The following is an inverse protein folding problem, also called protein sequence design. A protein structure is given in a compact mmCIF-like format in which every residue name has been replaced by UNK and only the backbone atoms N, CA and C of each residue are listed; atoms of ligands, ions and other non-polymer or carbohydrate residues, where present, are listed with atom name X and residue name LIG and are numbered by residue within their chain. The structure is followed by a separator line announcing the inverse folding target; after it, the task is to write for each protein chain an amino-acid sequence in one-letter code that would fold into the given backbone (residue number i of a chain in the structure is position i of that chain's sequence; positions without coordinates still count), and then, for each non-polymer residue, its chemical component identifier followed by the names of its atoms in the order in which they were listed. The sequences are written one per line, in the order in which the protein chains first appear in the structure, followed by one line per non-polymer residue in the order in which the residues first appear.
data_IF_977966968208
#
_entry.id   IF_977966968208
#
_cell.length_a   1.000
_cell.length_b   1.000
_cell.length_c   1.000
_cell.angle_alpha   90.00
_cell.angle_beta   90.00
_cell.angle_gamma   90.00
#
_symmetry.space_group_name_H-M   'P 1'
#
loop_
_entity.id
_entity.type
_entity.pdbx_description
1 polymer ?
#
# COMPACT_ATOMS: atom_id res chain seq x y z
N UNK A 1 24.28 -12.41 12.58
CA UNK A 1 22.87 -12.34 11.96
C UNK A 1 22.46 -12.37 13.20
N UNK A 2 21.22 -11.70 13.77
CA UNK A 2 20.24 -11.81 14.66
C UNK A 2 19.24 -12.55 13.60
N UNK A 3 18.70 -13.79 14.17
CA UNK A 3 17.51 -14.35 13.87
C UNK A 3 16.36 -13.77 14.60
N UNK A 4 15.36 -13.05 13.94
CA UNK A 4 14.17 -12.55 14.17
C UNK A 4 13.38 -13.83 15.21
N UNK A 5 13.14 -13.64 15.89
CA UNK A 5 12.14 -14.40 16.70
C UNK A 5 10.49 -14.28 15.75
N UNK A 6 10.11 -15.83 15.99
CA UNK A 6 8.10 -15.82 15.62
C UNK A 6 7.51 -14.44 15.88
N UNK A 7 7.48 -14.10 16.81
CA UNK A 7 7.21 -13.03 18.06
C UNK A 7 7.54 -11.73 17.06
N UNK A 8 8.63 -11.70 16.33
CA UNK A 8 9.19 -10.32 15.51
C UNK A 8 8.53 -10.24 14.31
N UNK A 9 8.33 -11.93 13.70
CA UNK A 9 7.76 -11.61 12.25
C UNK A 9 6.22 -11.60 12.70
N UNK A 10 5.69 -11.76 13.14
CA UNK A 10 3.86 -11.41 13.65
C UNK A 10 3.91 -10.44 13.78
N UNK A 11 4.70 -9.12 14.81
CA UNK A 11 4.56 -8.02 15.33
C UNK A 11 4.74 -7.14 13.65
N UNK A 12 6.12 -7.67 13.12
CA UNK A 12 6.74 -7.11 11.81
C UNK A 12 5.48 -7.27 10.43
N UNK A 13 4.62 -8.30 10.69
CA UNK A 13 3.85 -8.44 9.58
C UNK A 13 2.52 -7.21 9.93
N UNK A 14 1.94 -7.44 11.11
CA UNK A 14 0.74 -6.56 11.49
C UNK A 14 0.96 -5.31 11.47
N UNK A 15 2.13 -4.68 11.89
CA UNK A 15 3.22 -3.23 11.50
C UNK A 15 2.98 -2.70 9.63
N UNK A 16 3.30 -4.06 9.21
CA UNK A 16 3.22 -4.18 7.93
C UNK A 16 1.62 -3.69 7.26
N UNK A 17 1.04 -4.57 7.66
CA UNK A 17 -0.54 -4.78 7.22
C UNK A 17 -1.00 -3.31 7.68
N UNK A 18 -0.85 -2.99 8.84
CA UNK A 18 -1.35 -1.20 9.27
C UNK A 18 -0.37 -0.45 8.02
N UNK A 19 0.73 0.16 7.95
CA UNK A 19 1.30 0.65 6.90
C UNK A 19 0.48 1.01 5.74
N UNK A 20 0.50 -0.50 5.37
CA UNK A 20 0.31 -0.60 4.09
C UNK A 20 -1.53 0.27 3.60
N UNK A 21 -2.23 0.20 4.68
CA UNK A 21 -3.80 -0.39 4.85
C UNK A 21 -3.85 1.39 4.61
N UNK A 22 -2.91 2.46 5.26
CA UNK A 22 -2.73 3.68 5.36
C UNK A 22 -2.62 4.18 4.24
N UNK A 23 -1.27 3.68 3.71
CA UNK A 23 -1.18 4.52 2.72
C UNK A 23 -2.06 3.79 1.46
N UNK A 24 -2.60 2.95 1.22
CA UNK A 24 -3.87 2.71 -0.18
C UNK A 24 -4.93 3.45 0.29
N UNK A 25 -5.62 3.05 2.02
CA UNK A 25 -6.38 4.65 1.93
C UNK A 25 -6.43 5.99 1.79
N UNK A 26 -5.21 6.69 2.01
CA UNK A 26 -4.90 7.69 1.41
C UNK A 26 -4.85 8.33 0.08
N UNK A 27 -4.21 7.55 -0.79
CA UNK A 27 -4.33 7.18 -2.03
C UNK A 27 -5.96 7.07 -2.63
N UNK A 28 -6.32 6.28 -1.87
CA UNK A 28 -7.85 6.34 -2.51
C UNK A 28 -8.98 7.69 -1.99
N UNK A 29 -8.12 8.53 -1.44
CA UNK A 29 -8.79 9.84 -0.61
C UNK A 29 -9.67 10.13 -1.83
N UNK A 30 -10.62 11.00 -1.97
CA UNK A 30 -11.51 11.70 -3.06
C UNK A 30 -11.07 11.18 -4.58
N UNK A 31 -10.83 9.50 -4.87
CA UNK A 31 -11.31 9.11 -6.10
C UNK A 31 -12.49 8.15 -6.08
N UNK A 32 -13.27 8.50 -7.10
CA UNK A 32 -14.19 7.21 -7.28
C UNK A 32 -14.49 5.96 -6.96
N UNK A 33 -15.72 5.52 -6.54
CA UNK A 33 -15.69 4.14 -6.53
C UNK A 33 -15.59 3.50 -7.32
N UNK A 34 -15.15 1.66 -7.51
CA UNK A 34 -15.03 1.17 -8.61
C UNK A 34 -16.41 0.85 -9.26
N UNK A 35 -16.50 1.88 -10.57
CA UNK A 35 -18.03 1.50 -11.11
C UNK A 35 -17.93 0.50 -12.48
N UNK A 36 -17.20 -0.33 -12.32
CA UNK A 36 -16.91 -1.59 -13.04
C UNK A 36 -18.32 -2.54 -12.88
N UNK A 37 -18.93 -3.17 -13.76
CA UNK A 37 -20.34 -3.63 -13.69
C UNK A 37 -20.54 -4.89 -12.87
N UNK A 38 -21.05 -4.75 -11.88
CA UNK A 38 -21.10 -5.88 -10.73
C UNK A 38 -20.37 -5.73 -9.72
N UNK A 39 -19.18 -4.66 -9.62
CA UNK A 39 -18.26 -4.14 -8.72
C UNK A 39 -19.67 -4.01 -7.07
N UNK A 40 -18.96 -4.51 -6.13
CA UNK A 40 -19.95 -4.43 -5.26
C UNK A 40 -19.04 -3.48 -3.64
N UNK A 41 -17.57 -3.16 -4.54
CA UNK A 41 -16.55 -2.43 -3.36
C UNK A 41 -16.50 -1.06 -3.77
N UNK A 42 -16.48 -0.17 -2.59
CA UNK A 42 -16.40 1.14 -2.12
C UNK A 42 -15.23 1.69 -2.47
N UNK A 43 -14.34 1.00 -2.93
CA UNK A 43 -13.05 1.01 -3.01
C UNK A 43 -12.76 1.48 -4.55
N UNK A 44 -11.71 1.98 -4.95
CA UNK A 44 -11.35 2.74 -6.21
C UNK A 44 -11.26 1.41 -7.38
N UNK A 45 -10.80 1.27 -8.44
CA UNK A 45 -10.56 0.56 -8.95
C UNK A 45 -8.59 0.89 -9.09
N UNK A 46 -8.01 -0.45 -9.06
CA UNK A 46 -6.55 -0.56 -8.60
C UNK A 46 -5.87 -0.43 -7.08
N UNK A 47 -7.63 -0.41 -6.11
CA UNK A 47 -7.15 0.30 -4.64
C UNK A 47 -6.42 -1.32 -4.59
N UNK A 48 -7.13 -3.09 -4.58
CA UNK A 48 -6.39 -4.04 -4.49
C UNK A 48 -4.89 -4.12 -5.00
N UNK A 49 -4.73 -3.92 -6.33
CA UNK A 49 -3.30 -3.73 -7.01
C UNK A 49 -2.61 -3.03 -5.84
N UNK A 50 -2.84 -2.09 -5.64
CA UNK A 50 -1.73 -1.42 -4.76
C UNK A 50 -1.70 -2.00 -2.95
N UNK A 51 -2.70 -2.60 -3.07
CA UNK A 51 -2.36 -3.16 -1.27
C UNK A 51 -1.51 -4.38 -1.95
N UNK A 52 -1.06 -5.51 -3.05
CA UNK A 52 -0.61 -6.16 -3.15
C UNK A 52 0.55 -5.69 -3.32
N UNK A 53 0.57 -4.62 -4.42
CA UNK A 53 2.01 -4.49 -4.76
C UNK A 53 3.18 -3.80 -3.38
N UNK A 54 2.30 -2.88 -2.74
CA UNK A 54 3.23 -2.50 -1.10
C UNK A 54 3.71 -3.84 -0.52
N UNK A 55 1.76 -5.03 -0.55
CA UNK A 55 2.56 -6.04 0.45
C UNK A 55 3.99 -6.70 -0.05
N UNK A 56 4.04 -6.90 -1.02
CA UNK A 56 4.66 -7.75 -1.98
C UNK A 56 6.35 -6.85 -1.66
N UNK A 57 6.24 -5.52 -2.00
CA UNK A 57 7.83 -4.63 -1.95
C UNK A 57 8.08 -4.74 -0.69
N UNK A 58 7.26 -4.07 0.44
CA UNK A 58 7.75 -4.43 1.71
C UNK A 58 8.54 -5.73 2.57
N UNK A 59 7.76 -7.08 1.93
CA UNK A 59 8.08 -8.22 2.62
C UNK A 59 9.56 -8.06 2.11
N UNK A 60 9.60 -7.76 0.67
CA UNK A 60 11.09 -8.16 -0.24
C UNK A 60 11.88 -7.49 0.53
N UNK A 61 11.49 -5.97 0.28
CA UNK A 61 12.84 -4.88 0.30
C UNK A 61 12.88 -4.14 1.81
N UNK A 62 12.05 -4.91 2.66
CA UNK A 62 11.87 -4.16 4.25
C UNK A 62 11.61 -2.53 4.36
N UNK A 63 11.20 -2.20 3.28
CA UNK A 63 11.49 -0.20 3.51
C UNK A 63 10.06 -0.18 2.46
N UNK A 64 9.42 0.75 2.61
CA UNK A 64 8.51 1.54 1.71
C UNK A 64 8.87 1.88 -0.22
N UNK A 65 8.27 1.84 -0.69
CA UNK A 65 8.33 2.62 -2.14
C UNK A 65 8.70 4.35 -2.38
N UNK A 66 9.37 4.63 -3.00
CA UNK A 66 9.50 5.93 -3.05
C UNK A 66 9.45 6.12 -4.39
N UNK A 67 9.33 7.95 -4.66
CA UNK A 67 9.39 8.88 -5.71
C UNK A 67 8.09 8.47 -6.76
N UNK A 68 7.41 7.64 -7.66
CA UNK A 68 6.72 7.76 -8.70
C UNK A 68 6.83 6.12 -9.02
N UNK A 69 6.29 5.54 -8.91
CA UNK A 69 6.05 4.46 -9.63
C UNK A 69 4.29 3.92 -10.45
N UNK A 70 4.67 3.38 -11.64
CA UNK A 70 3.58 3.16 -12.38
C UNK A 70 3.04 1.61 -12.34
N UNK A 71 2.31 1.32 -11.97
CA UNK A 71 1.52 0.29 -11.35
C UNK A 71 1.31 -0.45 -12.73
N UNK A 72 1.57 -1.92 -12.79
CA UNK A 72 0.95 -2.20 -14.34
C UNK A 72 -0.44 -2.60 -14.85
N UNK A 73 -0.52 -2.51 -16.12
CA UNK A 73 -2.08 -2.99 -16.30
C UNK A 73 -2.63 -4.55 -15.65
N UNK A 74 -3.88 -4.48 -15.32
CA UNK A 74 -4.24 -5.61 -14.32
C UNK A 74 -5.96 -6.27 -15.25
N UNK A 75 -6.10 -7.14 -14.50
CA UNK A 75 -7.47 -7.51 -14.46
C UNK A 75 -8.36 -7.96 -13.55
N UNK A 76 -9.76 -7.08 -13.42
CA UNK A 76 -10.56 -7.27 -12.68
C UNK A 76 -11.38 -8.83 -12.68
N UNK A 77 -11.89 -9.08 -11.19
CA UNK A 77 -13.03 -10.23 -11.15
C UNK A 77 -13.70 -10.86 -12.60
N UNK A 78 -14.35 -9.70 -13.20
CA UNK A 78 -14.92 -9.95 -14.58
C UNK A 78 -14.26 -10.75 -16.06
N UNK A 79 -12.70 -10.40 -15.44
CA UNK A 79 -11.56 -10.16 -16.86
C UNK A 79 -11.25 -9.67 -17.74
N UNK A 80 -11.92 -8.10 -16.98
CA UNK A 80 -11.59 -6.91 -17.86
C UNK A 80 -10.74 -6.34 -17.81
N UNK A 81 -10.01 -5.98 -18.43
CA UNK A 81 -8.32 -4.97 -18.75
C UNK A 81 -8.47 -3.82 -17.75
N UNK A 82 -7.98 -3.37 -16.95
CA UNK A 82 -7.83 -2.50 -15.71
C UNK A 82 -6.18 -1.72 -16.12
N UNK A 83 -6.33 -0.25 -16.34
CA UNK A 83 -5.22 0.27 -17.17
C UNK A 83 -4.42 0.40 -16.51
N UNK A 84 -3.31 0.64 -16.53
CA UNK A 84 -2.19 1.16 -15.63
C UNK A 84 -2.21 2.59 -15.03
N UNK A 85 -1.69 2.51 -13.64
CA UNK A 85 -1.80 3.80 -13.02
C UNK A 85 -0.83 4.52 -12.19
N UNK A 86 -0.49 5.65 -12.59
CA UNK A 86 0.65 6.24 -11.41
C UNK A 86 0.40 6.45 -10.40
N UNK A 87 1.19 6.13 -9.25
CA UNK A 87 1.49 6.52 -7.49
C UNK A 87 2.69 7.39 -7.30
N UNK A 88 2.51 8.18 -6.83
CA UNK A 88 3.51 9.10 -6.25
C UNK A 88 3.69 8.84 -4.57
N UNK A 89 4.47 7.79 -4.71
CA UNK A 89 4.65 7.36 -2.98
C UNK A 89 4.98 8.62 -1.97
N UNK A 90 6.21 9.35 -2.60
CA UNK A 90 6.34 10.74 -2.21
C UNK A 90 5.30 11.56 -1.49
N UNK A 91 4.48 11.82 -2.41
CA UNK A 91 3.18 12.92 -2.31
C UNK A 91 2.60 12.21 -1.42
N UNK A 92 2.31 10.54 -0.98
CA UNK A 92 1.31 10.49 -0.13
C UNK A 92 1.75 10.09 1.36
N UNK A 93 3.54 9.82 1.06
CA UNK A 93 4.03 9.98 2.42
C UNK A 93 4.37 11.16 2.74
N UNK A 94 4.50 12.14 2.58
CA UNK A 94 5.31 13.92 2.75
C UNK A 94 3.51 14.64 3.32
N UNK A 95 2.25 13.31 3.04
CA UNK A 95 1.21 13.92 3.78
C UNK A 95 1.26 13.69 5.19
N UNK A 96 1.97 12.90 5.68
CA UNK A 96 2.21 12.89 7.28
C UNK A 96 3.90 12.51 7.41
N UNK A 97 4.23 13.42 7.92
CA UNK A 97 5.54 12.39 8.73
C UNK A 97 4.94 11.79 10.21
N UNK A 98 5.12 10.69 10.20
CA UNK A 98 4.53 9.89 11.08
C UNK A 98 5.71 10.61 12.37
N UNK A 99 5.36 11.11 13.02
CA UNK A 99 6.15 11.31 14.61
C UNK A 99 6.90 10.34 15.32
N UNK A 100 6.93 9.13 15.21
CA UNK A 100 7.66 8.02 15.38
C UNK A 100 9.21 7.80 15.63
N UNK A 101 9.52 8.79 15.34
CA UNK A 101 11.06 9.06 15.49
C UNK A 101 11.22 10.06 17.18
N UNK A 102 10.27 10.75 17.68
CA UNK A 102 10.76 11.10 19.51
C UNK A 102 10.95 10.49 20.23
N UNK A 103 11.46 9.48 19.83
CA UNK A 103 11.91 8.33 21.47
C UNK A 103 13.24 8.34 21.54
N UNK A 104 14.26 9.27 21.43
CA UNK A 104 15.68 9.32 21.63
C UNK A 104 15.48 9.99 23.53
N UNK A 105 15.69 8.91 24.24
CA UNK A 105 16.07 9.47 25.63
C UNK A 105 17.43 9.54 25.74
N UNK A 106 17.48 11.02 26.61
CA UNK A 106 19.26 11.65 26.67
C UNK A 106 19.33 11.09 28.27
#
# INVERSE_FOLDING_TARGET
METLTPYDHENQANLCLTTVKEIVERWAEGKPNNQSPGSNSDKPSGYYRLTNYLTGYIMHNKTLPKGVHTMPEGRDRFNQLEPSFTVDFDGITKRHCPSILKNTPI
#
